data_IF_998573729808
#
_entry.id   IF_998573729808
#
_cell.length_a   1.000
_cell.length_b   1.000
_cell.length_c   1.000
_cell.angle_alpha   90.00
_cell.angle_beta   90.00
_cell.angle_gamma   90.00
#
_symmetry.space_group_name_H-M   'P 1'
#
loop_
_entity.id
_entity.type
_entity.pdbx_description
1 polymer ?
#
# COMPACT_ATOMS: atom_id res chain seq x y z
N UNK A 1 15.39 13.17 -2.10
CA UNK A 1 15.37 13.26 -3.51
C UNK A 1 16.34 12.16 -3.82
N UNK A 2 16.95 11.26 -2.95
CA UNK A 2 17.90 9.91 -3.55
C UNK A 2 17.47 9.03 -3.36
N UNK A 3 16.26 8.28 -3.22
CA UNK A 3 15.93 7.20 -3.28
C UNK A 3 14.56 6.67 -4.45
N UNK A 4 14.42 7.61 -5.05
CA UNK A 4 13.55 7.51 -6.72
C UNK A 4 14.33 6.48 -7.53
N UNK A 5 15.31 6.48 -7.45
CA UNK A 5 15.86 5.31 -8.06
C UNK A 5 16.60 4.08 -7.76
N UNK A 6 15.89 3.60 -6.76
CA UNK A 6 16.46 1.82 -6.50
C UNK A 6 15.13 1.30 -6.36
N UNK A 7 14.13 1.29 -7.45
CA UNK A 7 12.94 0.70 -7.54
C UNK A 7 12.98 0.11 -8.46
N UNK A 8 12.90 -1.25 -9.41
CA UNK A 8 13.09 -1.86 -10.17
C UNK A 8 11.62 -2.36 -10.18
N UNK A 9 10.89 -2.81 -11.57
CA UNK A 9 10.23 -3.55 -11.61
C UNK A 9 10.25 -4.37 -12.71
N UNK A 10 10.35 -6.19 -12.90
CA UNK A 10 10.45 -6.81 -13.44
C UNK A 10 9.76 -7.42 -13.96
N UNK A 11 9.76 -7.64 -15.82
CA UNK A 11 8.31 -7.57 -16.55
C UNK A 11 8.81 -8.96 -17.67
N UNK A 12 8.16 -10.33 -17.13
CA UNK A 12 8.83 -11.41 -18.27
C UNK A 12 7.39 -11.51 -19.06
N UNK A 13 7.47 -11.42 -20.69
CA UNK A 13 6.49 -11.36 -21.62
C UNK A 13 6.63 -12.50 -22.40
N UNK A 14 6.02 -13.14 -22.54
CA UNK A 14 6.12 -14.58 -23.43
C UNK A 14 4.70 -14.42 -24.45
N UNK A 15 5.10 -14.50 -25.85
CA UNK A 15 3.95 -14.64 -27.11
C UNK A 15 3.45 -16.03 -27.16
N UNK A 16 2.03 -16.09 -27.88
CA UNK A 16 1.91 -17.55 -27.93
C UNK A 16 2.41 -17.81 -29.23
N UNK A 17 2.74 -17.10 -30.39
CA UNK A 17 3.10 -17.21 -31.80
C UNK A 17 4.84 -17.11 -31.82
N UNK A 18 5.18 -18.09 -32.46
CA UNK A 18 6.96 -18.01 -32.10
C UNK A 18 7.28 -16.82 -33.12
N UNK A 19 7.95 -15.74 -33.13
CA UNK A 19 8.23 -14.49 -33.89
C UNK A 19 9.40 -15.79 -34.56
N UNK A 20 9.54 -14.79 -35.80
CA UNK A 20 10.55 -15.57 -36.70
C UNK A 20 11.55 -14.50 -36.48
N UNK A 21 11.85 -13.18 -36.17
CA UNK A 21 13.46 -12.58 -35.49
C UNK A 21 13.02 -12.22 -34.09
N UNK A 22 13.94 -11.71 -33.55
CA UNK A 22 13.82 -10.87 -32.42
C UNK A 22 14.92 -9.45 -32.46
N UNK A 23 15.21 -7.95 -31.40
CA UNK A 23 15.77 -7.55 -32.01
C UNK A 23 15.42 -6.49 -30.64
N UNK A 24 16.31 -5.56 -31.32
CA UNK A 24 16.02 -4.45 -29.82
C UNK A 24 15.74 -3.28 -31.10
N UNK A 25 14.12 -2.07 -30.57
CA UNK A 25 14.27 -0.78 -30.91
C UNK A 25 15.13 0.05 -30.29
N UNK A 26 15.77 0.68 -30.61
CA UNK A 26 16.68 1.92 -30.02
C UNK A 26 16.58 3.42 -30.66
N UNK A 27 16.22 4.53 -29.86
CA UNK A 27 16.11 6.00 -30.76
C UNK A 27 15.63 5.73 -32.02
N UNK A 28 14.77 5.05 -32.20
CA UNK A 28 14.16 4.76 -33.52
C UNK A 28 14.80 3.90 -34.44
N UNK A 29 16.08 3.37 -34.50
CA UNK A 29 16.87 2.09 -35.33
C UNK A 29 16.22 0.51 -34.84
N UNK A 30 16.02 -0.03 -35.69
CA UNK A 30 16.15 -1.57 -35.17
C UNK A 30 17.34 -2.42 -35.57
N UNK A 31 17.50 -3.10 -34.17
CA UNK A 31 19.01 -3.33 -34.04
C UNK A 31 18.83 -4.65 -34.50
N UNK A 32 18.43 -5.46 -35.30
CA UNK A 32 18.64 -7.05 -35.20
C UNK A 32 19.37 -7.64 -35.01
N UNK A 33 19.23 -8.87 -33.78
CA UNK A 33 20.34 -9.85 -33.70
C UNK A 33 20.53 -9.19 -31.99
N UNK A 34 20.38 -7.73 -31.49
CA UNK A 34 20.39 -7.71 -30.17
C UNK A 34 19.48 -8.43 -29.44
N UNK A 35 19.97 -8.73 -28.05
CA UNK A 35 18.86 -9.37 -27.06
C UNK A 35 19.18 -8.24 -25.57
N UNK A 36 19.90 -7.45 -25.82
CA UNK A 36 19.53 -6.18 -24.68
C UNK A 36 19.63 -4.97 -25.21
N UNK A 37 19.43 -4.15 -24.47
CA UNK A 37 19.90 -2.80 -24.37
C UNK A 37 19.37 -1.90 -23.45
N UNK A 38 19.94 -0.81 -23.04
CA UNK A 38 19.80 -0.11 -21.87
C UNK A 38 19.20 1.49 -22.24
N UNK A 39 18.75 1.93 -21.66
CA UNK A 39 18.02 3.71 -22.06
C UNK A 39 16.66 3.58 -22.04
N UNK A 40 16.55 5.19 -22.11
CA UNK A 40 14.84 5.52 -21.91
C UNK A 40 14.04 5.08 -23.19
N UNK A 41 14.26 4.79 -24.40
CA UNK A 41 14.08 4.69 -25.42
C UNK A 41 14.51 3.15 -25.97
N UNK A 42 14.95 2.33 -25.04
CA UNK A 42 14.81 1.19 -25.74
C UNK A 42 13.85 0.08 -25.54
N UNK A 43 13.13 -0.55 -26.51
CA UNK A 43 11.98 -1.82 -26.70
C UNK A 43 12.86 -2.73 -27.25
N UNK A 44 12.18 -4.18 -26.41
CA UNK A 44 11.78 -5.27 -27.61
C UNK A 44 11.10 -5.38 -28.54
N UNK A 45 11.81 -5.62 -29.72
CA UNK A 45 10.71 -5.76 -30.79
C UNK A 45 10.84 -7.10 -31.22
N UNK A 46 9.46 -7.58 -31.70
CA UNK A 46 9.29 -9.34 -32.31
C UNK A 46 8.77 -8.95 -33.64
N UNK A 47 9.22 -9.92 -34.64
CA UNK A 47 8.89 -10.01 -36.04
C UNK A 47 8.12 -11.54 -35.91
N UNK A 48 6.94 -11.43 -36.55
CA UNK A 48 5.50 -12.78 -36.74
C UNK A 48 6.11 -12.47 -38.63
N UNK A 49 5.63 -13.82 -38.52
CA UNK A 49 6.06 -14.30 -40.17
C UNK A 49 4.39 -13.64 -40.62
N UNK A 50 4.55 -13.03 -41.85
CA UNK A 50 3.98 -12.22 -43.04
C UNK A 50 2.92 -13.69 -42.79
N UNK A 51 1.36 -11.92 -43.11
CA UNK A 51 0.46 -12.85 -43.24
C UNK A 51 -0.37 -12.71 -41.44
N UNK A 52 0.44 -12.64 -40.86
CA UNK A 52 0.40 -12.65 -39.01
C UNK A 52 -1.01 -11.63 -38.50
N UNK A 53 -1.93 -11.94 -38.36
CA UNK A 53 -2.75 -10.43 -38.52
C UNK A 53 -3.02 -10.34 -36.37
N UNK A 54 -2.85 -11.68 -35.91
CA UNK A 54 -3.30 -11.59 -33.96
C UNK A 54 -2.21 -12.33 -34.15
N UNK A 55 -1.52 -11.62 -32.52
CA UNK A 55 -0.63 -12.32 -31.46
C UNK A 55 -1.07 -12.50 -30.14
N UNK A 56 -1.36 -13.89 -29.74
CA UNK A 56 -1.63 -13.76 -28.29
C UNK A 56 -0.50 -13.60 -27.16
N UNK A 57 -0.51 -12.72 -26.14
CA UNK A 57 0.97 -12.15 -25.47
C UNK A 57 0.03 -12.33 -23.80
N UNK A 58 1.03 -12.93 -23.06
CA UNK A 58 0.76 -13.10 -21.42
C UNK A 58 2.16 -12.47 -20.85
N UNK A 59 2.07 -11.77 -20.00
CA UNK A 59 3.28 -11.00 -19.05
C UNK A 59 3.30 -11.49 -17.51
N UNK A 60 3.93 -11.48 -17.04
CA UNK A 60 4.21 -11.27 -15.31
C UNK A 60 4.99 -9.99 -14.86
N UNK A 61 4.48 -9.49 -14.15
CA UNK A 61 5.38 -8.51 -13.12
C UNK A 61 5.75 -8.98 -11.77
N UNK A 62 7.07 -8.64 -11.58
CA UNK A 62 7.53 -8.94 -10.27
C UNK A 62 8.53 -7.33 -9.57
N UNK A 63 8.58 -6.82 -8.17
CA UNK A 63 9.52 -6.57 -7.65
C UNK A 63 10.76 -6.68 -7.18
N UNK A 64 11.34 -8.13 -7.80
CA UNK A 64 12.10 -9.49 -7.07
C UNK A 64 13.17 -9.07 -7.89
N UNK A 65 12.47 -10.34 -8.97
CA UNK A 65 13.51 -10.57 -10.01
C UNK A 65 12.83 -10.73 -11.44
N UNK A 66 13.52 -10.78 -13.00
CA UNK A 66 12.94 -11.49 -13.95
C UNK A 66 12.17 -12.88 -13.93
N UNK A 67 12.93 -13.63 -13.32
CA UNK A 67 12.93 -15.07 -12.68
C UNK A 67 11.77 -14.98 -11.89
N UNK A 68 11.16 -14.43 -11.26
CA UNK A 68 10.46 -14.01 -10.33
C UNK A 68 8.98 -13.66 -10.99
N UNK A 69 9.21 -12.57 -11.99
CA UNK A 69 8.20 -12.12 -12.70
C UNK A 69 7.55 -13.49 -13.75
N UNK A 70 8.53 -14.46 -14.87
CA UNK A 70 8.02 -15.16 -15.10
C UNK A 70 7.19 -16.42 -14.20
N UNK A 71 8.11 -16.57 -12.78
CA UNK A 71 7.47 -17.50 -12.45
C UNK A 71 6.43 -17.19 -12.05
N UNK A 72 5.62 -15.72 -11.61
CA UNK A 72 4.12 -15.10 -11.16
C UNK A 72 3.55 -15.44 -12.31
N UNK A 73 3.68 -14.88 -13.85
CA UNK A 73 3.04 -15.67 -15.00
C UNK A 73 2.48 -16.25 -15.11
N UNK A 74 3.84 -18.20 -15.04
CA UNK A 74 3.39 -19.29 -15.04
C UNK A 74 2.08 -19.64 -14.08
N UNK A 75 2.51 -19.04 -12.69
CA UNK A 75 1.57 -19.84 -11.96
C UNK A 75 -0.02 -18.80 -11.88
N UNK A 76 -0.39 -17.80 -12.17
CA UNK A 76 -1.43 -16.81 -12.42
C UNK A 76 -2.42 -17.31 -13.95
N UNK A 77 -1.13 -16.88 -14.98
CA UNK A 77 -1.90 -17.18 -16.60
C UNK A 77 -1.41 -18.56 -17.13
N UNK A 78 -2.26 -19.68 -16.87
CA UNK A 78 -1.71 -21.10 -17.73
C UNK A 78 -1.73 -21.21 -19.34
N UNK A 79 -3.15 -20.48 -19.53
CA UNK A 79 -2.59 -20.31 -21.06
C UNK A 79 -3.20 -18.91 -21.57
N UNK A 80 -3.19 -19.11 -22.77
CA UNK A 80 -3.63 -17.74 -23.61
C UNK A 80 -4.89 -17.26 -23.99
N UNK A 81 -6.39 -18.06 -23.06
CA UNK A 81 -7.80 -17.98 -23.49
C UNK A 81 -7.83 -17.06 -22.82
N UNK A 82 -8.45 -16.17 -23.26
CA UNK A 82 -8.83 -14.80 -22.36
C UNK A 82 -10.32 -15.07 -21.73
N UNK A 83 -11.19 -16.08 -22.43
CA UNK A 83 -12.59 -16.43 -21.67
C UNK A 83 -12.24 -17.18 -20.76
N UNK A 84 -11.51 -18.01 -20.56
CA UNK A 84 -10.63 -18.90 -19.36
C UNK A 84 -10.76 -17.95 -18.13
N UNK A 85 -9.55 -17.28 -18.57
CA UNK A 85 -9.47 -15.60 -17.69
C UNK A 85 -10.54 -15.41 -17.01
N UNK A 86 -11.04 -14.79 -18.05
CA UNK A 86 -12.69 -13.98 -17.70
C UNK A 86 -12.85 -14.69 -16.90
N UNK A 87 -13.27 -15.91 -16.79
CA UNK A 87 -14.46 -16.64 -16.17
C UNK A 87 -14.11 -16.97 -15.30
N UNK A 88 -12.64 -17.25 -15.14
CA UNK A 88 -12.16 -17.49 -13.65
C UNK A 88 -11.89 -15.96 -12.58
N UNK A 89 -11.85 -14.75 -13.48
CA UNK A 89 -12.15 -13.45 -12.49
C UNK A 89 -13.53 -13.15 -12.11
N UNK A 90 -14.15 -13.87 -13.14
CA UNK A 90 -15.71 -13.14 -12.65
C UNK A 90 -16.13 -14.56 -11.13
N UNK A 91 -15.54 -15.43 -11.43
CA UNK A 91 -15.74 -16.58 -9.90
C UNK A 91 -15.22 -16.29 -8.90
N UNK A 92 -14.18 -15.46 -8.72
CA UNK A 92 -13.61 -14.70 -7.57
C UNK A 92 -14.03 -13.42 -7.24
N UNK A 93 -14.27 -12.86 -8.57
CA UNK A 93 -15.50 -11.52 -7.69
C UNK A 93 -16.82 -11.54 -7.55
N UNK A 94 -17.42 -12.53 -7.84
CA UNK A 94 -18.85 -13.32 -7.36
C UNK A 94 -18.12 -13.64 -5.85
N UNK A 95 -17.29 -14.43 -5.85
CA UNK A 95 -16.96 -15.06 -4.42
C UNK A 95 -17.02 -13.65 -2.78
N UNK A 96 -15.90 -12.71 -3.83
CA UNK A 96 -15.44 -11.40 -3.30
C UNK A 96 -16.51 -10.73 -2.22
N UNK A 97 -17.76 -10.27 -3.47
CA UNK A 97 -18.56 -9.11 -3.72
C UNK A 97 -20.00 -9.99 -3.14
N UNK A 98 -20.27 -11.33 -3.13
CA UNK A 98 -21.18 -12.53 -2.29
C UNK A 98 -21.32 -12.41 -1.08
N UNK A 99 -19.82 -12.01 -0.36
CA UNK A 99 -20.10 -11.64 1.29
C UNK A 99 -21.20 -10.82 2.02
N UNK A 100 -21.32 -10.09 0.96
CA UNK A 100 -22.76 -9.32 1.24
C UNK A 100 -23.73 -9.36 0.11
N UNK A 101 -24.69 -9.70 0.72
CA UNK A 101 -26.37 -10.72 0.15
C UNK A 101 -27.09 -8.62 0.24
N UNK A 102 -27.94 -8.26 -0.78
CA UNK A 102 -28.53 -7.26 -0.58
C UNK A 102 -30.32 -7.68 -1.40
N UNK A 103 -31.15 -7.55 -0.41
CA UNK A 103 -32.58 -7.61 -0.92
C UNK A 103 -33.47 -6.23 -0.80
N UNK A 104 -34.02 -6.16 -1.92
CA UNK A 104 -34.65 -4.50 -2.09
C UNK A 104 -34.18 -3.63 -2.62
N UNK A 105 -34.80 -2.62 -2.82
CA UNK A 105 -34.00 -1.04 -3.46
C UNK A 105 -34.51 -1.51 -4.81
N UNK A 106 -33.39 -0.59 -5.57
CA UNK A 106 -33.54 -0.20 -7.15
C UNK A 106 -32.47 -1.08 -7.39
N UNK A 107 -32.59 -2.05 -9.08
CA UNK A 107 -31.06 -2.04 -9.78
C UNK A 107 -30.35 -0.97 -9.47
N UNK A 108 -30.57 0.14 -9.77
CA UNK A 108 -29.54 1.44 -9.75
C UNK A 108 -28.80 1.49 -8.39
N UNK A 109 -29.56 1.23 -7.18
CA UNK A 109 -29.05 1.47 -5.89
C UNK A 109 -28.05 0.39 -5.61
N UNK A 110 -28.42 -1.30 -6.07
CA UNK A 110 -27.37 -2.49 -6.11
C UNK A 110 -26.76 -2.42 -6.83
N UNK A 111 -26.37 -1.46 -7.98
CA UNK A 111 -25.12 -1.05 -9.02
C UNK A 111 -24.49 -0.16 -8.23
N UNK A 112 -24.86 0.88 -7.65
CA UNK A 112 -23.95 2.17 -7.06
C UNK A 112 -23.01 1.04 -5.86
N UNK A 113 -24.27 0.09 -4.50
CA UNK A 113 -23.30 -0.46 -3.58
C UNK A 113 -22.68 -1.69 -4.37
N UNK A 114 -22.87 -2.57 -4.93
CA UNK A 114 -21.64 -3.10 -5.52
C UNK A 114 -20.33 -2.68 -6.12
N UNK A 115 -20.65 -1.31 -7.05
CA UNK A 115 -19.51 -0.91 -7.30
C UNK A 115 -18.81 -0.14 -6.33
N UNK A 116 -19.07 0.01 -4.95
CA UNK A 116 -18.79 0.89 -4.54
C UNK A 116 -17.72 -0.05 -3.29
N UNK A 117 -18.59 -1.26 -3.40
CA UNK A 117 -17.87 -2.66 -2.42
C UNK A 117 -17.15 -2.70 -3.00
N UNK A 118 -16.98 -2.75 -4.32
CA UNK A 118 -15.49 -3.39 -5.43
C UNK A 118 -14.66 -2.19 -5.12
N UNK A 119 -14.50 -1.27 -5.28
CA UNK A 119 -13.44 -0.03 -4.76
C UNK A 119 -12.92 -0.43 -3.35
N UNK A 120 -13.23 -0.93 -2.70
CA UNK A 120 -12.94 -1.16 -1.50
C UNK A 120 -11.68 -2.56 -1.44
N UNK A 121 -11.77 -2.63 -2.68
CA UNK A 121 -10.51 -3.96 -2.48
C UNK A 121 -9.41 -3.19 -3.48
N UNK A 122 -9.76 -2.27 -3.95
CA UNK A 122 -8.46 -1.45 -4.99
C UNK A 122 -7.42 -1.96 -4.27
N UNK A 123 -7.43 -1.44 -2.93
CA UNK A 123 -6.49 -1.10 -1.91
C UNK A 123 -6.69 -1.73 -0.65
N UNK A 124 -5.12 -2.29 0.46
CA UNK A 124 -4.31 -2.05 -0.20
C UNK A 124 -3.54 -3.76 -0.93
N UNK A 125 -2.81 -3.67 -1.49
CA UNK A 125 -2.47 -4.65 -2.07
C UNK A 125 -1.78 -5.66 -2.03
N UNK A 126 -1.39 -6.81 -2.29
CA UNK A 126 -0.37 -7.99 -1.82
C UNK A 126 0.38 -7.60 -2.52
N UNK A 127 1.85 -8.08 -1.83
CA UNK A 127 2.79 -8.07 -2.10
C UNK A 127 3.15 -8.78 -2.53
N UNK A 128 3.02 -9.92 -1.93
CA UNK A 128 3.79 -11.24 -1.20
C UNK A 128 3.31 -12.06 -2.91
N UNK A 129 4.43 -12.53 -3.69
CA UNK A 129 4.76 -12.72 -4.76
C UNK A 129 4.58 -14.30 -4.93
N UNK A 130 4.18 -15.17 -5.87
CA UNK A 130 4.48 -16.48 -5.92
C UNK A 130 5.22 -17.68 -5.21
N UNK A 131 5.22 -17.94 -4.19
CA UNK A 131 6.05 -18.80 -3.26
C UNK A 131 6.77 -17.89 -2.05
N UNK A 132 5.43 -16.95 -1.38
CA UNK A 132 6.04 -16.43 -0.11
C UNK A 132 7.03 -15.25 0.13
N UNK A 133 7.42 -14.74 -1.67
CA UNK A 133 8.70 -13.71 -1.12
C UNK A 133 8.00 -12.33 -1.84
N UNK A 134 8.57 -10.95 -0.83
CA UNK A 134 8.08 -9.53 -1.35
C UNK A 134 9.55 -8.96 -1.49
N UNK A 135 9.13 -7.52 -2.22
CA UNK A 135 10.36 -6.80 -2.12
C UNK A 135 9.47 -5.54 -1.33
N UNK A 136 10.09 -5.72 -0.03
CA UNK A 136 9.84 -3.61 1.03
C UNK A 136 10.39 -2.86 0.26
N UNK A 137 9.93 -1.83 0.38
CA UNK A 137 10.18 -0.43 -0.73
C UNK A 137 10.78 0.23 1.33
N UNK A 138 10.72 -0.32 2.65
CA UNK A 138 10.89 0.26 3.68
C UNK A 138 12.28 0.00 4.37
N UNK A 139 13.25 -0.64 3.86
CA UNK A 139 14.52 -1.15 4.09
C UNK A 139 15.38 -1.29 2.96
N UNK A 140 14.27 -1.64 1.64
CA UNK A 140 14.90 -1.84 0.46
C UNK A 140 15.25 -3.18 0.07
N UNK A 141 14.82 -4.36 0.82
CA UNK A 141 15.11 -6.09 0.69
C UNK A 141 14.22 -6.75 0.58
N UNK A 142 14.30 -7.70 -0.03
CA UNK A 142 13.51 -9.35 -0.01
C UNK A 142 13.44 -9.89 1.39
N UNK A 143 12.20 -10.05 1.61
CA UNK A 143 11.71 -10.88 2.51
C UNK A 143 10.85 -12.11 2.46
N UNK A 144 10.83 -13.07 3.27
CA UNK A 144 9.60 -13.87 3.12
C UNK A 144 8.64 -13.79 3.76
N UNK A 145 7.67 -13.97 3.39
CA UNK A 145 6.39 -13.80 4.56
C UNK A 145 5.94 -14.92 5.39
N UNK A 146 6.45 -15.69 5.27
CA UNK A 146 6.14 -17.00 6.64
C UNK A 146 4.98 -17.00 6.56
N UNK A 147 3.87 -17.07 4.99
CA UNK A 147 2.72 -17.25 5.37
C UNK A 147 2.19 -16.18 6.14
N UNK A 148 1.85 -15.17 5.81
CA UNK A 148 1.34 -14.26 6.26
C UNK A 148 1.73 -13.22 5.23
N UNK A 149 0.70 -13.40 4.29
CA UNK A 149 0.80 -12.19 2.96
C UNK A 149 1.17 -10.92 3.88
N UNK A 150 2.01 -10.01 2.96
CA UNK A 150 2.87 -8.78 2.98
C UNK A 150 1.99 -7.83 2.33
N UNK A 151 1.21 -7.03 2.71
CA UNK A 151 0.33 -5.86 2.20
C UNK A 151 0.92 -4.25 2.31
N UNK A 152 0.79 -3.83 1.13
CA UNK A 152 1.14 -2.33 0.80
C UNK A 152 0.37 -1.79 -0.02
N UNK A 153 0.30 -0.32 -0.27
CA UNK A 153 -0.20 1.02 -0.85
C UNK A 153 -1.71 1.17 0.09
N UNK A 154 -1.48 1.18 0.80
CA UNK A 154 -2.80 1.57 1.69
C UNK A 154 -2.80 3.06 2.37
N UNK A 155 -3.78 3.75 1.74
CA UNK A 155 -4.42 5.43 2.37
C UNK A 155 -4.70 5.51 3.47
N UNK A 156 -3.69 5.23 4.71
CA UNK A 156 -4.50 5.16 5.80
C UNK A 156 -5.59 5.88 6.45
N UNK A 157 -4.91 7.03 5.91
CA UNK A 157 -5.79 8.89 6.43
C UNK A 157 -7.17 8.89 5.73
N UNK A 158 -7.59 7.90 4.62
CA UNK A 158 -8.54 7.76 4.03
C UNK A 158 -9.50 6.01 4.15
N UNK A 159 -8.67 5.38 4.45
CA UNK A 159 -9.21 3.85 4.22
C UNK A 159 -9.87 3.53 6.04
N UNK A 160 -8.95 4.18 7.40
CA UNK A 160 -9.24 4.06 8.43
C UNK A 160 -10.85 4.01 8.67
N UNK A 161 -11.22 5.12 8.43
CA UNK A 161 -12.70 5.30 8.53
C UNK A 161 -13.90 4.68 7.99
N UNK A 162 -13.95 3.48 7.24
CA UNK A 162 -14.61 2.74 6.98
C UNK A 162 -13.81 1.13 6.10
N UNK A 163 -13.01 1.37 5.34
CA UNK A 163 -12.48 0.23 4.81
C UNK A 163 -12.09 -1.00 5.64
N UNK A 164 -11.11 -0.66 6.45
CA UNK A 164 -10.44 -1.53 7.65
C UNK A 164 -12.07 -1.88 8.39
N UNK A 165 -12.53 -1.08 9.34
CA UNK A 165 -13.59 -1.57 9.78
C UNK A 165 -14.93 -2.18 8.99
N UNK A 166 -14.85 -1.89 7.79
CA UNK A 166 -15.55 -3.08 6.69
C UNK A 166 -15.21 -4.58 6.63
N UNK A 167 -13.74 -4.81 6.80
CA UNK A 167 -12.84 -5.68 6.48
C UNK A 167 -13.01 -6.81 7.95
N UNK A 168 -12.80 -5.60 8.95
CA UNK A 168 -12.95 -6.38 10.52
C UNK A 168 -14.45 -7.06 10.63
N UNK A 169 -15.42 -6.69 9.93
CA UNK A 169 -16.70 -7.85 9.80
C UNK A 169 -16.77 -8.43 8.89
N UNK A 170 -16.35 -8.55 7.27
CA UNK A 170 -16.35 -9.87 6.36
C UNK A 170 -14.62 -10.52 5.88
N UNK A 171 -13.64 -10.07 6.84
CA UNK A 171 -13.01 -10.75 6.34
C UNK A 171 -11.69 -10.61 7.06
N UNK A 172 -11.89 -11.09 8.62
CA UNK A 172 -10.83 -10.46 9.51
C UNK A 172 -9.44 -11.15 9.16
N UNK A 173 -9.46 -12.35 8.81
CA UNK A 173 -8.27 -12.89 8.42
C UNK A 173 -7.43 -12.02 7.74
N UNK A 174 -7.84 -11.32 6.52
CA UNK A 174 -7.08 -10.42 5.73
C UNK A 174 -6.77 -8.97 6.71
N UNK A 175 -7.72 -8.67 7.40
CA UNK A 175 -7.43 -7.54 8.32
C UNK A 175 -6.02 -7.83 9.00
N UNK A 176 -6.41 -8.55 9.86
CA UNK A 176 -4.93 -9.61 10.39
C UNK A 176 -3.92 -9.06 9.34
N UNK A 177 -3.93 -9.75 8.57
CA UNK A 177 -2.57 -9.81 7.79
C UNK A 177 -2.28 -8.24 7.28
N UNK A 178 -3.26 -7.26 7.25
CA UNK A 178 -2.80 -6.25 6.60
C UNK A 178 -1.93 -5.45 7.96
N UNK A 179 -2.72 -5.51 9.17
CA UNK A 179 -2.56 -4.92 10.12
C UNK A 179 -0.81 -5.57 10.28
N UNK A 180 -0.71 -6.63 10.43
CA UNK A 180 0.42 -7.43 10.68
C UNK A 180 1.44 -6.96 9.61
N UNK A 181 1.11 -6.24 8.30
CA UNK A 181 2.39 -5.73 7.57
C UNK A 181 2.35 -4.70 8.02
N UNK A 182 1.44 -3.34 8.48
CA UNK A 182 1.79 -1.91 9.00
C UNK A 182 3.02 -2.46 10.16
N UNK A 183 3.18 -3.45 10.95
CA UNK A 183 3.70 -3.38 12.15
C UNK A 183 5.21 -4.01 11.41
N UNK A 184 5.36 -4.76 10.35
CA UNK A 184 6.62 -5.47 9.63
C UNK A 184 7.30 -3.80 8.86
N UNK A 185 6.34 -2.75 8.25
CA UNK A 185 6.45 -1.46 7.47
C UNK A 185 7.66 -0.61 8.87
N UNK A 186 6.65 -0.69 10.11
CA UNK A 186 7.39 -0.43 11.35
C UNK A 186 9.11 -0.53 11.77
N UNK A 187 8.88 -1.65 11.70
CA UNK A 187 10.38 -2.54 11.88
C UNK A 187 11.41 -2.23 11.12
N UNK A 188 10.97 -2.93 9.70
CA UNK A 188 11.44 -2.38 8.89
C UNK A 188 12.29 -0.89 8.12
N UNK A 189 11.68 -0.06 8.73
CA UNK A 189 12.02 1.50 8.88
C UNK A 189 13.23 1.95 9.89
N UNK A 190 12.91 0.76 10.56
CA UNK A 190 13.98 0.86 11.85
C UNK A 190 14.13 1.62 13.07
N UNK A 191 12.95 2.87 12.96
CA UNK A 191 12.52 3.97 13.67
C UNK A 191 10.78 2.87 14.87
N UNK A 192 10.38 1.98 14.45
CA UNK A 192 9.51 1.73 15.27
C UNK A 192 7.78 2.87 15.02
N UNK A 193 8.15 3.53 14.00
CA UNK A 193 6.67 4.08 14.15
C UNK A 193 5.64 3.99 12.70
N UNK A 194 4.60 3.70 12.89
CA UNK A 194 3.62 3.34 12.42
C UNK A 194 3.67 3.92 10.92
N UNK A 195 3.73 2.86 9.83
CA UNK A 195 3.09 4.28 8.47
C UNK A 195 2.35 4.79 8.58
N UNK A 196 2.35 6.44 8.18
CA UNK A 196 1.56 7.11 7.91
C UNK A 196 0.16 7.15 6.62
N UNK A 197 1.20 6.76 5.60
CA UNK A 197 0.47 7.16 4.02
C UNK A 197 1.67 5.73 3.27
N UNK A 198 1.34 4.56 3.77
CA UNK A 198 2.35 3.61 2.62
C UNK A 198 1.99 3.34 1.38
N UNK A 199 2.84 3.43 0.11
CA UNK A 199 2.91 3.26 -1.12
C UNK A 199 4.21 2.30 -1.41
N UNK A 200 3.59 1.64 -2.43
CA UNK A 200 4.69 0.77 -3.23
C UNK A 200 5.84 1.53 -3.25
N UNK A 201 6.28 2.36 -2.78
CA UNK A 201 7.48 3.07 -2.74
C UNK A 201 7.83 3.58 -1.67
N UNK A 202 7.35 3.15 -0.09
CA UNK A 202 7.59 3.68 0.83
C UNK A 202 6.53 4.38 1.63
N UNK A 203 6.81 4.54 2.83
CA UNK A 203 5.74 5.65 3.73
C UNK A 203 5.81 7.10 2.87
N UNK A 204 5.55 8.08 2.49
CA UNK A 204 5.31 9.03 1.77
C UNK A 204 4.89 10.02 2.31
N UNK A 205 4.51 9.39 3.53
CA UNK A 205 3.84 10.21 4.59
C UNK A 205 2.94 11.63 4.72
N UNK A 206 1.68 11.62 2.85
CA UNK A 206 1.08 12.65 2.84
C UNK A 206 -0.25 12.38 3.77
N UNK A 207 -0.45 13.48 3.89
CA UNK A 207 -1.93 13.71 4.94
C UNK A 207 -1.17 13.31 6.18
N UNK A 208 -1.21 14.10 7.21
CA UNK A 208 -1.04 14.27 8.48
C UNK A 208 -1.84 13.58 9.20
N UNK A 209 -1.40 12.33 9.78
CA UNK A 209 -2.20 11.70 11.14
C UNK A 209 -1.57 9.97 11.22
N UNK A 210 -1.40 9.39 12.09
CA UNK A 210 -1.11 8.64 13.10
C UNK A 210 -2.33 7.10 13.07
N UNK A 211 -3.28 7.77 12.28
CA UNK A 211 -4.54 6.72 12.08
C UNK A 211 -4.38 5.25 11.70
N UNK A 212 -3.21 4.75 11.77
CA UNK A 212 -2.70 3.03 11.95
C UNK A 212 -3.59 2.84 12.94
N UNK A 213 -3.09 3.64 14.05
CA UNK A 213 -3.34 3.38 16.19
C UNK A 213 -5.13 3.20 15.88
N UNK A 214 -5.77 3.72 14.65
CA UNK A 214 -7.37 4.07 14.94
C UNK A 214 -7.64 2.57 14.71
N UNK A 215 -7.33 2.04 13.67
CA UNK A 215 -7.31 1.15 12.63
C UNK A 215 -7.08 -0.50 13.55
N UNK A 216 -5.59 -0.15 14.47
CA UNK A 216 -5.84 -1.20 15.80
C UNK A 216 -6.48 -1.41 15.96
N UNK A 217 -6.92 -0.16 16.85
CA UNK A 217 -7.85 0.21 18.34
C UNK A 217 -9.41 -0.42 17.82
N UNK A 218 -10.00 -0.45 16.63
CA UNK A 218 -11.29 -0.98 16.41
C UNK A 218 -11.13 -2.47 16.02
N UNK A 219 -10.23 -3.19 15.44
CA UNK A 219 -9.78 -4.35 15.19
C UNK A 219 -9.42 -5.23 16.65
N UNK A 220 -8.79 -4.62 17.40
CA UNK A 220 -8.41 -5.49 18.77
C UNK A 220 -10.38 -5.17 19.55
N UNK A 221 -10.79 -4.18 19.84
CA UNK A 221 -11.90 -4.28 19.80
C UNK A 221 -12.81 -4.89 19.68
N UNK A 222 -12.89 -5.63 18.20
CA UNK A 222 -14.00 -6.61 17.59
C UNK A 222 -13.02 -8.16 17.82
N UNK A 223 -12.13 -8.04 18.74
CA UNK A 223 -11.46 -9.01 18.66
C UNK A 223 -10.93 -9.74 17.96
N UNK A 224 -10.20 -9.13 16.87
CA UNK A 224 -9.03 -9.87 15.98
C UNK A 224 -7.52 -10.05 16.64
N UNK A 225 -7.10 -11.34 16.03
CA UNK A 225 -5.68 -11.50 16.70
C UNK A 225 -4.61 -10.66 16.43
N UNK A 226 -4.36 -10.00 16.75
CA UNK A 226 -3.72 -8.69 16.67
C UNK A 226 -2.27 -8.91 18.09
N UNK A 227 -0.73 -8.38 17.52
CA UNK A 227 -0.35 -8.41 18.45
C UNK A 227 -0.52 -6.85 19.13
N UNK A 228 -1.22 -7.14 20.26
CA UNK A 228 -1.36 -5.68 20.87
C UNK A 228 -0.18 -4.79 21.82
N UNK A 229 0.82 -5.54 22.21
CA UNK A 229 1.85 -5.04 22.99
C UNK A 229 2.74 -4.54 22.39
N UNK A 230 3.34 -4.98 20.58
CA UNK A 230 4.17 -4.84 19.32
C UNK A 230 3.71 -3.48 19.22
N UNK A 231 1.98 -3.47 18.77
CA UNK A 231 0.95 -2.59 18.30
C UNK A 231 0.90 -1.22 19.16
N UNK A 232 0.90 -1.71 20.24
CA UNK A 232 0.56 -0.08 21.08
C UNK A 232 2.40 0.45 21.14
N UNK A 233 3.39 -0.10 21.22
CA UNK A 233 4.44 0.83 21.34
C UNK A 233 4.98 1.17 19.87
N UNK A 234 4.64 0.74 19.11
CA UNK A 234 4.80 1.21 17.16
C UNK A 234 3.75 2.29 17.38
N UNK A 235 2.34 2.46 18.19
CA UNK A 235 1.51 3.27 17.84
C UNK A 235 2.15 4.75 18.59
N UNK A 236 2.35 4.60 20.00
CA UNK A 236 3.08 5.28 20.77
C UNK A 236 4.11 5.84 20.65
N UNK A 237 5.29 4.90 19.74
CA UNK A 237 6.71 5.96 19.24
C UNK A 237 6.30 6.68 18.13
N UNK A 238 5.23 6.54 17.14
CA UNK A 238 5.31 7.14 16.12
C UNK A 238 4.36 8.41 16.53
N UNK A 239 3.42 8.34 17.87
CA UNK A 239 2.73 9.54 17.75
C UNK A 239 3.54 10.69 19.10
N UNK A 240 4.52 10.16 19.88
CA UNK A 240 5.42 10.69 20.81
C UNK A 240 7.02 11.17 19.82
N UNK A 241 7.47 10.01 19.38
CA UNK A 241 8.57 10.63 18.55
C UNK A 241 8.86 10.99 17.10
N UNK A 242 8.02 11.50 16.68
CA UNK A 242 7.73 11.55 14.94
C UNK A 242 7.03 12.66 14.91
N UNK A 243 7.23 13.99 14.16
CA UNK A 243 6.68 15.09 14.33
C UNK A 243 5.62 14.96 13.65
N UNK A 244 4.20 15.94 14.08
CA UNK A 244 3.09 16.15 13.34
C UNK A 244 2.67 16.93 12.07
N UNK A 245 3.92 17.09 12.03
CA UNK A 245 4.23 17.93 10.63
C UNK A 245 3.85 17.08 9.54
N UNK A 246 2.75 17.38 8.67
CA UNK A 246 2.68 16.70 7.59
C UNK A 246 3.42 17.07 6.40
N UNK A 247 3.94 15.57 5.68
CA UNK A 247 5.24 15.39 5.04
C UNK A 247 6.63 15.20 5.12
N UNK A 248 6.08 15.00 6.54
CA UNK A 248 7.76 15.43 6.95
C UNK A 248 8.05 13.96 8.18
N UNK A 249 9.34 13.52 7.38
CA UNK A 249 9.79 12.27 8.65
C UNK A 249 10.58 11.97 9.47
N UNK A 250 10.72 13.62 10.07
CA UNK A 250 12.07 14.03 10.82
C UNK A 250 11.02 13.81 12.48
N UNK A 251 12.07 13.81 13.26
CA UNK A 251 11.69 13.28 14.52
C UNK A 251 11.22 14.78 15.26
N UNK A 252 10.04 14.49 16.38
CA UNK A 252 9.46 15.05 16.98
C UNK A 252 10.50 16.57 17.49
N UNK A 253 9.62 17.83 17.39
CA UNK A 253 10.61 18.85 17.76
C UNK A 253 10.05 20.23 18.22
N UNK A 254 10.37 21.65 18.14
CA UNK A 254 9.09 22.40 19.18
C UNK A 254 7.82 22.41 18.62
N UNK A 255 7.23 22.45 17.26
CA UNK A 255 5.80 22.51 17.30
C UNK A 255 4.90 21.08 17.77
N UNK A 256 5.78 19.86 17.93
CA UNK A 256 5.34 18.78 18.58
C UNK A 256 5.27 18.75 20.17
N UNK A 257 6.35 19.52 20.61
CA UNK A 257 6.35 19.97 21.85
C UNK A 257 4.95 21.04 22.09
N UNK A 258 5.22 21.80 21.80
CA UNK A 258 3.85 22.72 21.92
C UNK A 258 2.75 22.25 21.94
N UNK A 259 2.30 21.29 21.24
CA UNK A 259 1.26 20.69 21.18
C UNK A 259 1.06 19.90 22.34
N UNK A 260 2.00 19.13 23.42
CA UNK A 260 2.20 18.51 24.12
C UNK A 260 2.09 19.21 25.36
N UNK A 261 2.46 20.45 25.44
CA UNK A 261 2.23 21.33 26.62
C UNK A 261 0.83 22.40 26.25
N UNK A 262 0.17 22.31 25.18
CA UNK A 262 -0.80 22.87 25.04
C UNK A 262 -1.99 22.60 25.06
N UNK A 263 -2.24 21.22 24.20
CA UNK A 263 -3.36 20.49 23.50
C UNK A 263 -3.39 21.26 22.14
N UNK A 264 -2.73 21.95 21.49
CA UNK A 264 -2.97 21.88 19.70
C UNK A 264 -1.81 22.66 19.01
N UNK A 265 -2.22 22.68 18.04
CA UNK A 265 -1.03 23.10 16.96
C UNK A 265 -1.09 24.64 16.73
N UNK A 266 -0.16 25.69 17.34
CA UNK A 266 -0.41 27.02 17.00
C UNK A 266 -1.06 26.99 15.00
N UNK A 267 -1.35 28.20 14.84
CA UNK A 267 -1.83 28.65 13.36
C UNK A 267 -0.68 30.25 13.40
N UNK A 268 -0.11 30.14 12.14
CA UNK A 268 0.11 31.40 11.56
C UNK A 268 -0.72 32.62 11.53
N UNK A 269 -0.32 33.91 12.17
CA UNK A 269 -1.07 34.88 11.87
C UNK A 269 -0.69 35.27 10.06
N UNK A 270 -1.59 36.06 9.08
CA UNK A 270 -2.04 36.07 8.33
C UNK A 270 -0.75 36.75 7.92
N UNK A 271 0.26 37.93 8.82
CA UNK A 271 1.66 38.07 8.38
C UNK A 271 2.86 37.59 8.57
N UNK A 272 2.56 36.39 9.72
CA UNK A 272 3.94 36.09 10.25
C UNK A 272 3.98 34.43 8.79
N UNK A 273 5.31 34.60 9.03
CA UNK A 273 6.34 33.77 8.25
C UNK A 273 6.64 31.94 8.82
N UNK A 274 6.53 31.08 8.10
CA UNK A 274 6.94 29.96 8.94
C UNK A 274 8.03 29.40 8.91
N UNK A 275 8.76 29.46 10.51
CA UNK A 275 10.28 28.86 10.78
C UNK A 275 10.38 27.71 11.30
N UNK A 276 8.73 26.36 11.38
CA UNK A 276 9.38 25.40 11.77
C UNK A 276 9.80 24.69 10.34
N UNK A 277 11.43 24.48 10.07
CA UNK A 277 12.02 23.68 8.77
C UNK A 277 11.41 22.38 8.57
N UNK A 278 10.20 22.03 9.72
CA UNK A 278 9.62 20.30 9.37
C UNK A 278 8.41 20.96 8.65
N UNK A 279 8.06 22.15 8.29
CA UNK A 279 6.52 22.27 7.53
C UNK A 279 7.01 22.34 6.46
N UNK A 280 6.47 21.72 5.86
CA UNK A 280 6.39 21.75 3.84
C UNK A 280 5.94 23.14 3.63
N UNK A 281 6.43 23.40 2.77
CA UNK A 281 5.96 25.17 2.25
C UNK A 281 4.45 24.41 1.50
N UNK A 282 4.10 24.21 0.97
CA UNK A 282 3.26 23.43 0.36
C UNK A 282 1.29 23.08 1.10
N UNK A 283 1.83 22.31 2.48
CA UNK A 283 0.96 21.50 3.17
C UNK A 283 1.03 22.70 4.32
N UNK A 284 2.05 23.25 4.83
CA UNK A 284 1.42 23.88 6.01
C UNK A 284 1.29 23.26 7.18
N UNK A 285 1.38 23.61 8.32
CA UNK A 285 1.51 23.18 9.77
C UNK A 285 -0.66 22.09 9.82
N UNK A 286 -1.27 22.65 9.28
CA UNK A 286 -2.59 22.50 9.02
C UNK A 286 -3.18 22.54 10.46
N UNK A 287 -2.89 23.30 11.45
CA UNK A 287 -2.67 23.37 12.82
C UNK A 287 -4.43 22.99 13.29
N UNK A 288 -5.74 22.65 12.47
CA UNK A 288 -7.15 22.50 12.78
C UNK A 288 -7.02 20.75 12.88
N UNK A 289 -6.38 20.81 11.75
CA UNK A 289 -6.86 18.86 11.50
C UNK A 289 -5.90 17.96 11.98
N UNK A 290 -4.60 18.87 12.02
CA UNK A 290 -3.04 18.31 12.74
C UNK A 290 -4.28 17.80 14.45
N UNK A 291 -4.39 19.12 14.97
CA UNK A 291 -4.96 18.67 16.58
C UNK A 291 -5.70 17.92 16.64
N UNK A 292 -6.89 17.99 15.66
CA UNK A 292 -8.57 17.07 15.84
C UNK A 292 -7.96 15.81 15.45
N UNK A 293 -6.91 15.29 14.46
CA UNK A 293 -6.73 14.20 14.12
C UNK A 293 -5.69 13.30 15.17
N UNK A 294 -4.91 14.36 15.79
CA UNK A 294 -3.73 13.52 17.06
C UNK A 294 -4.10 13.40 18.35
N UNK A 295 -5.61 14.10 18.17
CA UNK A 295 -6.12 14.23 19.88
C UNK A 295 -7.36 13.09 19.28
N UNK A 296 -7.85 12.06 18.43
CA UNK A 296 -8.41 11.06 18.30
C UNK A 296 -7.43 9.70 18.42
N UNK A 297 -6.29 10.04 17.73
CA UNK A 297 -5.00 8.88 17.86
C UNK A 297 -5.03 8.81 18.53
N UNK A 298 -4.43 10.02 19.74
CA UNK A 298 -4.26 10.03 21.24
C UNK A 298 -5.31 8.88 22.29
N UNK A 299 -6.32 9.40 21.85
CA UNK A 299 -7.80 8.32 22.35
C UNK A 299 -7.93 7.10 21.86
N UNK A 300 -7.46 7.11 20.91
CA UNK A 300 -7.31 5.44 20.05
C UNK A 300 -6.26 4.82 20.67
N UNK A 301 -5.11 5.42 21.03
CA UNK A 301 -3.87 4.47 21.94
C UNK A 301 -4.34 4.23 22.79
N UNK A 302 -5.18 5.07 23.95
CA UNK A 302 -5.40 4.76 24.98
C UNK A 302 -6.82 3.73 25.44
N UNK A 303 -7.00 3.08 24.37
CA UNK A 303 -7.80 2.30 23.96
C UNK A 303 -7.55 1.26 24.30
N UNK A 304 -5.92 0.88 23.45
CA UNK A 304 -5.27 0.12 23.65
C UNK A 304 -4.48 -0.41 24.69
N UNK A 305 -4.10 1.03 25.17
CA UNK A 305 -3.39 1.18 26.42
C UNK A 305 -4.55 0.23 27.67
N UNK A 306 -5.55 0.56 27.59
CA UNK A 306 -7.03 -0.34 28.66
C UNK A 306 -6.84 -1.66 28.55
N UNK A 307 -6.85 -2.16 26.85
CA UNK A 307 -7.02 -3.53 26.91
C UNK A 307 -5.28 -4.32 26.87
N UNK A 308 -4.58 -3.81 27.29
CA UNK A 308 -3.45 -3.83 27.85
C UNK A 308 -3.52 -4.33 29.44
N UNK A 309 -4.03 -3.65 29.93
CA UNK A 309 -4.32 -3.15 31.24
C UNK A 309 -3.56 -2.03 31.93
N UNK A 310 -2.76 -1.46 30.79
CA UNK A 310 -1.33 -0.34 31.25
C UNK A 310 -2.84 1.24 31.43
N UNK A 311 -3.27 1.39 33.07
CA UNK A 311 -4.49 2.15 33.64
C UNK A 311 -3.34 3.61 34.17
N UNK A 312 -2.49 3.66 33.82
CA UNK A 312 -1.76 4.80 34.53
C UNK A 312 -1.18 6.03 32.62
N UNK A 313 -1.31 4.99 31.93
CA UNK A 313 -0.11 5.29 30.42
C UNK A 313 -1.25 6.25 29.48
#
# INVERSE_FOLDING_TARGET
LGDVYKRQVYVYIEPQEKPVSTGILKDGVIEASKDNAEGINACAAWRFADGTTTVSLRYGISFISEEQAEKNMRNELKDYNIKNLAKTGRQIWNEALGRIKVEGGTEDDKTVLYSSFYRTFERPICMSETGGRYFSAFDGEVHDDNGTPFYNDDWIWDTYRAAHPLRTLIDQKKEEDIIASFLLMAEQMGTMWMPTFPEVTGDSRRMNSNHAVATIADALAKGLNIDAAKAYEACRKGIEEKTLAPWSGAAAGWLDNFYRENGYIPALRPDEKETDPNVHPFEKRQPVAVTLGTSYDQWCLSRIAEILGKKDE
#
